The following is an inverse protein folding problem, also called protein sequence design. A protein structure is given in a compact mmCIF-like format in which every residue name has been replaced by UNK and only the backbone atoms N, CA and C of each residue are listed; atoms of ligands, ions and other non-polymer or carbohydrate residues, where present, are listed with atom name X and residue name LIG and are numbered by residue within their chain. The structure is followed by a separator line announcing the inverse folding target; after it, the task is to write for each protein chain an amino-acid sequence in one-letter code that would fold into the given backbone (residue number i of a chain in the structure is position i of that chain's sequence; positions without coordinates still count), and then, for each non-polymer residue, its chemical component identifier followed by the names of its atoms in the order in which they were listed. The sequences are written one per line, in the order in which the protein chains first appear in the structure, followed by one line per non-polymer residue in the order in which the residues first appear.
data_IF_205865885543
#
_entry.id   IF_205865885543
#
_cell.length_a   1.000
_cell.length_b   1.000
_cell.length_c   1.000
_cell.angle_alpha   90.00
_cell.angle_beta   90.00
_cell.angle_gamma   90.00
#
_symmetry.space_group_name_H-M   'P 1'
#
loop_
_entity.id
_entity.type
_entity.pdbx_description
1 polymer ?
#
# COMPACT_ATOMS: atom_id res chain seq x y z
N UNK A 1 -51.30 -22.62 12.53
CA UNK A 1 -51.72 -23.25 13.58
C UNK A 1 -50.25 -23.71 14.43
N UNK A 2 -49.86 -23.18 15.30
CA UNK A 2 -50.60 -22.79 16.93
C UNK A 2 -49.64 -21.13 17.19
N UNK A 3 -50.49 -20.19 17.64
CA UNK A 3 -50.20 -19.27 18.85
C UNK A 3 -49.82 -20.08 20.27
N UNK A 4 -49.04 -19.18 21.46
CA UNK A 4 -48.59 -19.11 22.29
C UNK A 4 -47.95 -18.38 22.85
N UNK A 5 -48.79 -17.73 24.15
CA UNK A 5 -48.63 -17.03 24.85
C UNK A 5 -47.78 -16.42 25.23
N UNK A 6 -46.95 -15.06 25.50
CA UNK A 6 -46.52 -14.10 26.33
C UNK A 6 -46.47 -14.08 27.83
N UNK A 7 -45.44 -14.07 28.65
CA UNK A 7 -45.13 -13.73 30.32
C UNK A 7 -43.88 -12.93 29.82
N UNK A 8 -44.64 -11.37 30.24
CA UNK A 8 -43.90 -10.21 31.21
C UNK A 8 -43.14 -10.33 32.21
N UNK A 9 -41.67 -10.72 32.55
CA UNK A 9 -41.91 -10.19 34.14
C UNK A 9 -40.97 -8.95 33.90
N UNK A 10 -40.94 -7.70 34.25
CA UNK A 10 -40.58 -6.55 34.37
C UNK A 10 -39.44 -6.96 35.57
N UNK A 11 -38.07 -6.45 34.96
CA UNK A 11 -36.67 -6.19 35.73
C UNK A 11 -36.25 -5.03 35.57
N UNK A 12 -37.03 -3.66 36.17
CA UNK A 12 -36.24 -2.33 35.85
C UNK A 12 -34.80 -2.19 36.70
N UNK A 13 -34.05 -1.37 36.10
CA UNK A 13 -32.95 -1.11 37.08
C UNK A 13 -31.17 -0.87 36.31
N UNK A 14 -30.84 0.08 35.70
CA UNK A 14 -29.60 0.39 35.70
C UNK A 14 -28.86 -0.21 34.34
N UNK A 15 -29.57 0.57 33.04
CA UNK A 15 -28.24 0.96 32.17
C UNK A 15 -27.65 2.11 32.32
N UNK A 16 -26.45 1.96 32.60
CA UNK A 16 -25.05 3.08 32.54
C UNK A 16 -24.82 3.66 31.46
N UNK A 17 -25.24 4.38 30.40
CA UNK A 17 -24.82 5.08 29.57
C UNK A 17 -23.34 5.36 29.91
N UNK A 18 -21.87 4.14 29.04
CA UNK A 18 -20.67 4.98 28.65
C UNK A 18 -21.04 5.18 27.23
N UNK A 19 -20.98 6.60 27.85
CA UNK A 19 -20.47 7.75 26.41
C UNK A 19 -19.53 7.10 26.37
N UNK A 20 -18.89 6.34 25.23
CA UNK A 20 -18.37 5.92 24.63
C UNK A 20 -17.38 7.24 23.44
N UNK A 21 -16.87 8.17 24.46
CA UNK A 21 -15.66 9.34 23.36
C UNK A 21 -14.60 8.22 22.48
N UNK A 22 -15.55 8.30 21.10
CA UNK A 22 -14.60 7.92 19.90
C UNK A 22 -13.91 8.87 19.63
N UNK A 23 -12.71 8.82 20.41
CA UNK A 23 -11.53 9.47 20.17
C UNK A 23 -11.10 8.97 18.75
N UNK A 24 -11.80 10.03 17.60
CA UNK A 24 -11.10 9.64 16.27
C UNK A 24 -10.05 9.95 16.39
N UNK A 25 -8.58 9.36 16.85
CA UNK A 25 -7.70 9.61 16.84
C UNK A 25 -6.67 9.93 15.27
N UNK A 26 -6.49 10.90 15.20
CA UNK A 26 -6.43 11.58 13.44
C UNK A 26 -5.01 11.21 13.11
N UNK A 27 -5.54 9.74 11.99
CA UNK A 27 -4.69 8.96 11.68
C UNK A 27 -3.51 9.57 10.56
N UNK A 28 -2.47 10.31 11.15
CA UNK A 28 -1.71 11.08 10.03
C UNK A 28 -0.49 11.41 11.36
N UNK A 29 -0.94 11.72 12.74
CA UNK A 29 0.40 11.91 13.53
C UNK A 29 0.69 10.73 13.98
N UNK A 30 2.05 10.36 14.13
CA UNK A 30 2.61 8.87 14.68
C UNK A 30 3.52 10.03 16.16
N UNK A 31 2.74 9.91 17.08
CA UNK A 31 3.39 10.30 18.43
C UNK A 31 4.75 9.19 18.57
N UNK A 32 5.72 10.17 18.17
CA UNK A 32 7.28 9.43 18.59
C UNK A 32 7.47 9.67 19.95
N UNK A 33 8.02 9.17 20.50
CA UNK A 33 8.19 9.06 22.33
C UNK A 33 9.50 10.01 21.86
N UNK A 34 9.64 10.87 23.30
CA UNK A 34 11.12 11.06 23.15
C UNK A 34 12.38 11.00 23.02
N UNK A 35 12.23 9.04 23.60
CA UNK A 35 13.26 8.13 23.63
C UNK A 35 13.95 8.17 22.00
N UNK A 36 12.94 7.61 20.64
CA UNK A 36 12.42 7.66 19.70
C UNK A 36 13.07 8.94 19.07
N UNK A 37 12.90 10.19 19.58
CA UNK A 37 13.29 10.87 19.15
C UNK A 37 14.30 11.29 19.33
N UNK A 38 15.41 11.37 19.99
CA UNK A 38 17.11 11.17 20.42
C UNK A 38 17.44 10.37 19.13
N UNK A 39 17.32 9.10 19.01
CA UNK A 39 17.69 7.73 18.89
C UNK A 39 17.64 8.69 16.97
N UNK A 40 16.54 9.00 16.62
CA UNK A 40 16.36 9.95 14.64
C UNK A 40 17.52 11.17 15.30
N UNK A 41 17.47 11.90 15.97
CA UNK A 41 18.55 12.78 16.19
C UNK A 41 20.03 12.56 16.13
N UNK A 42 20.57 11.80 16.76
CA UNK A 42 21.36 11.47 16.83
C UNK A 42 22.05 10.38 15.51
N UNK A 43 20.89 9.58 14.98
CA UNK A 43 21.79 8.95 13.33
C UNK A 43 21.61 10.67 12.62
N UNK A 44 20.19 11.42 12.39
CA UNK A 44 20.62 12.56 12.09
C UNK A 44 21.66 13.29 12.00
N UNK A 45 22.92 13.48 13.06
CA UNK A 45 23.33 14.20 13.02
C UNK A 45 24.90 13.84 12.78
N UNK A 46 24.70 12.18 12.21
CA UNK A 46 26.11 11.67 11.61
C UNK A 46 25.52 11.97 10.11
N UNK A 47 24.62 12.17 9.56
CA UNK A 47 24.71 12.68 8.32
C UNK A 47 25.17 13.74 7.74
N UNK A 48 25.59 13.79 6.67
CA UNK A 48 25.77 15.39 5.56
C UNK A 48 24.87 15.37 4.67
N UNK A 49 23.81 16.34 4.06
CA UNK A 49 23.45 16.97 3.25
C UNK A 49 23.89 16.14 1.59
N UNK A 50 23.06 15.19 0.79
CA UNK A 50 23.22 14.45 -0.17
C UNK A 50 23.41 13.34 0.48
N UNK A 51 23.50 12.49 1.80
CA UNK A 51 23.94 11.42 1.87
C UNK A 51 22.82 10.11 1.10
N UNK A 52 23.35 8.92 0.81
CA UNK A 52 22.55 8.29 0.64
C UNK A 52 21.91 7.37 1.38
N UNK A 53 20.90 7.15 2.05
CA UNK A 53 20.58 6.31 3.05
C UNK A 53 20.03 4.94 2.98
N UNK A 54 20.49 4.58 2.05
CA UNK A 54 20.15 2.93 1.20
C UNK A 54 21.11 2.07 2.21
N UNK A 55 22.10 2.79 2.80
CA UNK A 55 23.29 1.97 3.31
C UNK A 55 23.15 2.23 5.21
N UNK A 56 22.21 3.09 5.38
CA UNK A 56 21.66 3.66 7.19
C UNK A 56 21.04 2.56 7.21
N UNK A 57 21.19 1.66 8.68
CA UNK A 57 20.05 1.46 8.91
C UNK A 57 18.98 2.19 9.92
N UNK A 58 17.79 1.93 9.24
CA UNK A 58 16.55 2.64 10.10
C UNK A 58 16.39 1.59 11.67
N UNK A 59 15.98 2.32 12.79
CA UNK A 59 15.15 2.02 13.90
C UNK A 59 13.99 1.36 13.49
N UNK A 60 13.91 -0.21 13.98
CA UNK A 60 12.26 -0.83 13.52
C UNK A 60 11.25 0.16 14.16
N UNK A 61 10.99 0.68 15.20
CA UNK A 61 9.74 1.46 15.52
C UNK A 61 9.65 2.12 14.36
N UNK A 62 10.47 2.84 13.30
CA UNK A 62 10.00 3.56 12.11
C UNK A 62 9.30 2.71 10.89
N UNK A 63 9.52 0.79 10.79
CA UNK A 63 9.02 0.20 10.03
C UNK A 63 7.75 -0.25 9.79
N UNK A 64 6.79 -0.97 8.88
CA UNK A 64 5.45 -1.34 9.21
C UNK A 64 6.00 -2.61 8.88
N UNK A 65 5.00 -3.55 9.43
CA UNK A 65 5.14 -5.00 8.99
C UNK A 65 5.02 -5.47 7.49
N UNK A 66 5.09 -5.10 6.64
CA UNK A 66 5.00 -5.27 5.29
C UNK A 66 6.51 -5.35 4.66
N UNK A 67 7.06 -6.20 3.49
CA UNK A 67 8.32 -6.06 2.79
C UNK A 67 7.74 -4.78 1.77
N UNK A 68 8.59 -4.17 1.30
CA UNK A 68 8.54 -3.46 -0.04
C UNK A 68 7.89 -4.13 -1.57
N UNK A 69 7.98 -5.63 -0.92
CA UNK A 69 7.33 -6.73 -2.54
C UNK A 69 6.20 -6.46 -2.02
N UNK A 70 5.69 -6.76 -0.71
CA UNK A 70 4.04 -6.74 -0.75
C UNK A 70 3.69 -5.56 -0.20
N UNK A 71 3.70 -4.40 -0.33
CA UNK A 71 3.41 -3.44 -0.20
C UNK A 71 3.13 -2.48 -1.56
N UNK A 72 3.63 -2.90 -2.58
CA UNK A 72 3.30 -2.70 -4.38
C UNK A 72 1.90 -2.60 -4.06
N UNK A 73 1.63 -4.00 -4.02
CA UNK A 73 -0.26 -4.51 -3.75
C UNK A 73 -0.87 -3.24 -3.59
N UNK A 74 -0.74 -2.75 -2.77
CA UNK A 74 -1.72 -1.56 -2.68
C UNK A 74 -2.10 -0.88 -4.17
N UNK A 75 -1.30 -0.87 -4.94
CA UNK A 75 -1.73 0.21 -5.97
C UNK A 75 -2.98 -0.95 -6.79
N UNK A 76 -2.76 -2.45 -6.40
CA UNK A 76 -3.78 -3.09 -6.99
C UNK A 76 -5.40 -3.34 -6.46
N UNK A 77 -5.20 -2.72 -4.94
CA UNK A 77 -6.79 -2.92 -3.99
C UNK A 77 -7.72 -2.35 -4.46
N UNK A 78 -7.73 -1.69 -5.49
CA UNK A 78 -9.49 -1.40 -6.32
C UNK A 78 -9.79 -1.98 -7.82
N UNK A 79 -10.13 -3.38 -7.77
CA UNK A 79 -10.20 -3.91 -8.74
C UNK A 79 -11.43 -2.71 -9.19
N UNK A 80 -12.56 -2.37 -8.96
CA UNK A 80 -13.33 -1.54 -9.21
C UNK A 80 -13.07 -0.48 -9.97
N UNK A 81 -11.67 0.43 -9.83
CA UNK A 81 -10.89 1.08 -10.44
C UNK A 81 -9.80 0.77 -11.53
N UNK A 82 -8.97 -0.65 -11.83
CA UNK A 82 -8.81 -1.41 -12.30
C UNK A 82 -9.04 -2.06 -13.24
N UNK A 83 -10.48 -2.97 -13.41
CA UNK A 83 -10.76 -3.95 -14.09
C UNK A 83 -11.40 -3.22 -15.43
N UNK A 84 -12.06 -2.01 -15.16
CA UNK A 84 -13.24 -1.45 -16.96
C UNK A 84 -12.73 -1.01 -17.81
N UNK A 85 -10.93 -0.48 -17.72
CA UNK A 85 -10.43 0.09 -18.68
C UNK A 85 -10.29 -0.61 -20.21
N UNK A 86 -10.17 -1.55 -19.98
CA UNK A 86 -9.75 -2.59 -21.28
C UNK A 86 -11.39 -2.78 -22.28
N UNK A 87 -12.06 -2.35 -21.85
CA UNK A 87 -13.96 -2.08 -22.37
C UNK A 87 -13.87 -1.26 -22.71
N UNK A 88 -13.41 0.25 -22.53
CA UNK A 88 -13.96 1.71 -22.55
C UNK A 88 -13.07 1.85 -24.19
N UNK A 89 -13.66 2.11 -24.87
CA UNK A 89 -13.46 1.92 -26.26
C UNK A 89 -13.16 3.45 -26.86
N UNK A 90 -13.40 4.52 -26.61
CA UNK A 90 -12.71 5.76 -26.78
C UNK A 90 -11.52 5.85 -25.57
N UNK A 91 -10.47 6.40 -26.70
CA UNK A 91 -9.23 6.33 -25.69
C UNK A 91 -9.11 7.56 -24.94
N UNK A 92 -9.62 8.44 -25.16
CA UNK A 92 -9.66 9.88 -24.18
C UNK A 92 -10.15 9.02 -22.79
N UNK A 93 -11.14 8.91 -22.64
CA UNK A 93 -11.91 8.04 -21.80
C UNK A 93 -11.27 6.98 -20.99
N UNK A 94 -10.45 6.03 -21.52
CA UNK A 94 -9.65 4.58 -21.42
C UNK A 94 -8.93 5.62 -20.37
N UNK A 95 -7.70 6.77 -21.19
CA UNK A 95 -6.61 6.92 -20.25
C UNK A 95 -7.14 7.52 -18.67
N UNK A 96 -8.31 8.36 -19.12
CA UNK A 96 -8.50 9.06 -18.26
C UNK A 96 -9.06 7.62 -16.90
N UNK A 97 -10.02 6.48 -17.11
CA UNK A 97 -9.71 5.59 -16.38
C UNK A 97 -8.68 4.61 -15.64
N UNK A 98 -7.83 4.55 -16.90
CA UNK A 98 -6.38 4.28 -16.45
C UNK A 98 -5.78 5.80 -15.35
N UNK A 99 -5.89 6.47 -15.42
CA UNK A 99 -5.37 7.39 -14.39
C UNK A 99 -5.65 7.67 -13.26
N UNK A 100 -7.19 7.20 -13.04
CA UNK A 100 -8.37 7.46 -11.96
C UNK A 100 -7.57 5.65 -10.92
N UNK A 101 -7.59 4.46 -12.18
CA UNK A 101 -6.74 3.37 -11.17
C UNK A 101 -5.42 4.05 -10.54
N UNK A 102 -4.48 4.96 -11.30
CA UNK A 102 -3.32 5.33 -10.82
C UNK A 102 -3.09 5.44 -9.81
N UNK A 103 -4.00 6.52 -9.54
CA UNK A 103 -4.33 7.38 -8.76
C UNK A 103 -5.22 6.95 -7.12
N UNK A 104 -5.84 5.89 -7.17
CA UNK A 104 -6.33 5.12 -6.32
C UNK A 104 -5.75 4.05 -5.30
N UNK A 105 -4.07 3.92 -5.60
CA UNK A 105 -3.68 3.39 -4.57
C UNK A 105 -2.44 3.88 -3.45
N UNK A 106 -2.48 5.02 -3.86
CA UNK A 106 -1.99 6.00 -2.91
C UNK A 106 -1.77 6.90 -2.14
N UNK A 107 -3.55 6.55 -1.59
CA UNK A 107 -3.71 6.93 -0.10
C UNK A 107 -3.66 5.74 1.13
N UNK A 108 -3.41 4.27 0.56
CA UNK A 108 -3.11 3.17 1.43
C UNK A 108 -2.08 3.41 1.73
N UNK A 109 -1.95 3.65 3.15
CA UNK A 109 -0.50 3.74 4.15
C UNK A 109 -1.13 3.22 5.19
N UNK A 110 -0.09 3.04 6.07
CA UNK A 110 -0.02 2.71 7.05
C UNK A 110 -0.34 4.05 8.29
N UNK A 111 -1.33 4.07 9.31
CA UNK A 111 -0.93 5.34 10.47
C UNK A 111 0.05 5.53 10.52
N UNK A 112 0.72 7.10 10.41
CA UNK A 112 1.76 7.46 10.64
C UNK A 112 3.34 7.68 9.93
N UNK A 113 3.86 7.87 10.28
CA UNK A 113 5.51 7.77 9.41
C UNK A 113 6.20 6.34 9.20
N UNK A 114 5.56 5.45 8.53
CA UNK A 114 6.23 3.82 8.33
C UNK A 114 6.63 3.69 7.15
N UNK A 115 8.00 2.88 7.31
CA UNK A 115 8.57 2.98 5.73
C UNK A 115 8.73 1.08 5.96
N UNK A 116 8.30 0.51 4.68
CA UNK A 116 8.48 -0.38 4.77
C UNK A 116 9.71 -1.52 4.52
N UNK A 117 9.58 -2.72 5.08
CA UNK A 117 11.11 -3.63 5.23
C UNK A 117 11.59 -3.08 3.60
N UNK A 118 12.77 -3.23 3.41
CA UNK A 118 13.79 -3.38 2.96
C UNK A 118 13.72 -4.54 2.09
N UNK A 119 13.56 -5.18 0.81
CA UNK A 119 13.29 -7.02 1.02
C UNK A 119 14.78 -7.23 0.71
N UNK A 120 15.58 -8.82 0.82
CA UNK A 120 16.65 -9.05 0.93
C UNK A 120 16.82 -9.71 -0.64
N UNK A 121 17.78 -9.96 -1.19
CA UNK A 121 18.05 -10.43 -2.81
C UNK A 121 17.10 -11.42 -2.70
N UNK A 122 16.52 -11.35 -3.68
CA UNK A 122 16.01 -13.03 -4.72
C UNK A 122 15.14 -13.61 -3.40
N UNK A 123 14.08 -12.35 -2.49
CA UNK A 123 13.19 -12.38 -2.13
C UNK A 123 11.84 -12.49 -3.09
N UNK A 124 11.03 -13.19 -2.81
CA UNK A 124 9.76 -13.18 -3.86
C UNK A 124 8.62 -13.06 -2.53
N UNK A 125 7.59 -12.19 -3.48
CA UNK A 125 6.01 -11.99 -2.72
C UNK A 125 5.13 -12.35 -3.71
N UNK A 126 3.78 -13.19 -3.63
CA UNK A 126 3.30 -13.84 -4.76
C UNK A 126 2.05 -13.44 -3.89
N UNK A 127 0.67 -12.83 -4.61
CA UNK A 127 -0.43 -13.22 -4.22
C UNK A 127 -1.64 -12.82 -5.07
N UNK A 128 -3.23 -12.93 -4.90
CA UNK A 128 -4.23 -13.28 -5.91
C UNK A 128 -5.35 -12.18 -5.21
N UNK A 129 -6.33 -11.97 -5.94
CA UNK A 129 -7.37 -11.78 -5.94
C UNK A 129 -8.67 -12.43 -6.44
N UNK A 130 -9.66 -12.62 -5.43
CA UNK A 130 -10.38 -13.16 -6.24
C UNK A 130 -11.42 -11.91 -6.21
N UNK A 131 -12.16 -12.18 -7.69
CA UNK A 131 -13.50 -11.34 -8.44
C UNK A 131 -14.37 -11.21 -8.08
N UNK A 132 -15.31 -10.56 -7.92
CA UNK A 132 -17.37 -10.90 -7.62
C UNK A 132 -17.79 -11.46 -9.00
N UNK A 133 -16.97 -11.93 -9.71
CA UNK A 133 -17.27 -12.44 -11.54
C UNK A 133 -16.83 -13.61 -11.44
N UNK A 134 -15.92 -14.04 -10.13
CA UNK A 134 -15.67 -15.57 -10.24
C UNK A 134 -13.90 -15.57 -10.49
N UNK A 135 -13.44 -14.51 -11.29
CA UNK A 135 -12.16 -14.49 -12.21
C UNK A 135 -11.26 -14.14 -11.03
N UNK A 136 -10.22 -14.16 -11.32
CA UNK A 136 -8.68 -13.85 -9.95
C UNK A 136 -7.51 -13.11 -10.86
N UNK A 137 -6.88 -12.31 -10.40
CA UNK A 137 -5.70 -11.71 -10.50
C UNK A 137 -4.91 -12.02 -9.86
N UNK A 138 -3.37 -12.30 -10.65
CA UNK A 138 -2.40 -12.96 -10.02
C UNK A 138 -1.28 -12.14 -10.01
N UNK A 139 -0.49 -11.81 -8.77
CA UNK A 139 0.45 -10.98 -8.63
C UNK A 139 1.81 -11.52 -8.02
N UNK A 140 3.04 -11.34 -8.96
CA UNK A 140 4.52 -12.56 -8.52
C UNK A 140 5.44 -10.68 -8.41
N UNK A 141 6.36 -10.64 -7.26
CA UNK A 141 7.19 -9.82 -7.75
C UNK A 141 8.48 -10.58 -7.10
N UNK A 142 9.66 -9.79 -6.57
CA UNK A 142 11.21 -10.46 -6.67
C UNK A 142 12.06 -9.66 -6.28
N UNK A 143 12.87 -9.31 -5.41
CA UNK A 143 14.06 -8.30 -5.11
C UNK A 143 14.79 -8.48 -6.03
N UNK A 144 15.10 -8.09 -7.23
CA UNK A 144 16.15 -8.51 -8.50
C UNK A 144 17.39 -7.89 -8.22
N UNK A 145 17.72 -6.78 -7.20
CA UNK A 145 18.77 -6.41 -6.45
C UNK A 145 18.79 -5.38 -5.39
N UNK A 146 19.72 -5.64 -4.80
CA UNK A 146 20.08 -4.89 -3.32
C UNK A 146 20.40 -4.00 -3.05
N UNK A 147 21.87 -3.83 -4.16
CA UNK A 147 22.80 -2.40 -4.29
C UNK A 147 23.15 -2.36 -5.64
N UNK A 148 22.16 -1.25 -6.44
CA UNK A 148 21.31 -0.89 -5.63
C UNK A 148 19.95 -1.26 -5.46
N UNK A 149 19.10 -0.93 -4.38
CA UNK A 149 17.64 -1.55 -4.41
C UNK A 149 17.06 -1.65 -5.02
N UNK A 150 16.60 -2.79 -6.05
CA UNK A 150 15.81 -3.41 -7.34
C UNK A 150 14.47 -3.94 -6.62
N UNK A 151 13.14 -3.89 -6.69
CA UNK A 151 11.83 -4.78 -6.94
C UNK A 151 11.52 -4.66 -8.38
N UNK A 152 11.11 -6.29 -9.27
CA UNK A 152 10.74 -6.10 -10.16
C UNK A 152 9.32 -7.09 -9.71
N UNK A 153 8.06 -6.44 -10.31
CA UNK A 153 6.97 -7.24 -9.90
C UNK A 153 6.24 -7.16 -11.88
N UNK A 154 4.91 -7.76 -11.02
CA UNK A 154 4.57 -8.41 -12.24
C UNK A 154 3.06 -9.02 -12.23
N UNK A 155 1.73 -8.42 -12.53
CA UNK A 155 0.23 -8.65 -12.26
C UNK A 155 -0.33 -8.99 -13.89
N UNK A 156 -1.23 -9.54 -13.83
CA UNK A 156 -2.13 -10.14 -14.66
C UNK A 156 -3.50 -10.67 -13.92
N UNK A 157 -4.49 -9.93 -15.03
CA UNK A 157 -5.90 -10.43 -14.73
C UNK A 157 -6.25 -10.44 -15.99
N UNK A 158 -6.05 -12.34 -16.43
CA UNK A 158 -5.90 -12.93 -17.90
C UNK A 158 -7.39 -12.55 -18.11
N UNK A 159 -8.55 -12.69 -17.55
CA UNK A 159 -9.80 -12.61 -18.08
C UNK A 159 -10.76 -11.59 -18.28
N UNK A 160 -9.57 -10.57 -17.80
CA UNK A 160 -10.02 -9.15 -18.24
C UNK A 160 -8.92 -8.27 -18.91
N UNK A 161 -8.13 -9.39 -20.00
CA UNK A 161 -7.15 -8.27 -20.62
C UNK A 161 -6.14 -7.85 -20.17
N UNK A 162 -6.25 -7.53 -18.81
CA UNK A 162 -4.88 -6.78 -18.20
C UNK A 162 -3.98 -7.43 -17.47
N UNK A 163 -2.53 -6.74 -18.09
CA UNK A 163 -1.54 -7.41 -17.80
C UNK A 163 -0.54 -6.29 -17.19
N UNK A 164 -0.19 -6.13 -16.02
CA UNK A 164 0.71 -4.88 -15.59
C UNK A 164 2.33 -5.79 -15.14
N UNK A 165 3.30 -5.20 -15.89
CA UNK A 165 4.99 -5.05 -15.43
C UNK A 165 5.56 -4.04 -14.89
N UNK A 166 6.32 -3.64 -13.94
CA UNK A 166 7.09 -3.06 -13.46
C UNK A 166 8.28 -3.54 -12.25
N UNK A 167 8.96 -2.51 -12.14
CA UNK A 167 9.99 -2.17 -11.35
C UNK A 167 9.84 -0.87 -10.42
N UNK A 168 10.41 -1.22 -9.51
CA UNK A 168 10.35 -0.08 -8.41
C UNK A 168 12.04 -0.07 -7.84
N UNK A 169 12.08 1.31 -7.93
CA UNK A 169 13.98 1.09 -7.49
C UNK A 169 13.90 2.87 -6.75
N UNK A 170 14.01 2.72 -5.27
CA UNK A 170 13.80 3.55 -4.84
C UNK A 170 15.47 3.91 -4.41
N UNK A 171 15.30 5.07 -4.35
CA UNK A 171 16.86 6.22 -4.24
C UNK A 171 16.29 7.01 -2.38
N UNK A 172 16.88 6.65 -1.74
CA UNK A 172 16.82 8.12 -0.16
C UNK A 172 17.49 8.46 -0.25
N UNK A 173 17.63 10.05 -0.07
CA UNK A 173 18.60 10.88 0.52
C UNK A 173 18.21 11.58 1.32
N UNK A 174 19.28 11.92 2.27
CA UNK A 174 18.59 13.08 3.37
C UNK A 174 19.35 14.40 2.68
N UNK A 175 18.56 15.46 2.94
CA UNK A 175 18.10 16.49 2.59
C UNK A 175 18.44 17.70 3.14
N UNK A 176 19.17 17.17 4.78
CA UNK A 176 18.88 17.92 5.68
C UNK A 176 17.92 17.88 6.55
N UNK A 177 17.17 18.88 6.95
CA UNK A 177 15.40 18.96 7.64
C UNK A 177 14.67 17.99 6.99
N UNK A 178 15.10 17.17 6.36
CA UNK A 178 14.30 15.87 4.97
C UNK A 178 14.91 14.56 4.45
N UNK A 179 14.17 14.03 4.38
CA UNK A 179 14.33 12.67 3.73
C UNK A 179 13.50 12.53 2.48
N UNK A 180 14.01 12.38 1.71
CA UNK A 180 13.39 12.25 -0.14
C UNK A 180 13.79 10.60 -0.63
N UNK A 181 12.81 10.13 -0.89
CA UNK A 181 12.61 8.84 -1.53
C UNK A 181 12.47 9.07 -2.99
N UNK A 182 13.29 9.09 -3.98
CA UNK A 182 13.42 9.17 -5.41
C UNK A 182 12.61 7.93 -5.76
N UNK A 183 11.70 7.60 -6.41
CA UNK A 183 11.12 6.49 -7.42
C UNK A 183 11.63 6.36 -8.98
N UNK A 184 12.54 5.81 -9.06
CA UNK A 184 12.91 5.47 -10.77
C UNK A 184 12.55 4.77 -11.31
N UNK A 185 11.69 3.83 -10.87
CA UNK A 185 10.87 2.71 -11.21
C UNK A 185 9.68 3.28 -12.60
N UNK A 186 9.78 2.09 -13.06
CA UNK A 186 8.55 1.94 -14.27
C UNK A 186 7.44 1.01 -14.09
N UNK A 187 6.10 1.54 -14.29
CA UNK A 187 5.20 0.40 -14.75
C UNK A 187 4.44 0.36 -16.48
N UNK A 188 4.21 -0.71 -16.56
CA UNK A 188 3.39 -0.74 -17.85
C UNK A 188 2.85 -1.66 -17.67
N UNK A 189 1.35 -0.86 -18.21
CA UNK A 189 -0.02 -1.36 -17.85
C UNK A 189 -0.49 -1.55 -19.45
N UNK A 190 -0.53 -2.96 -20.05
CA UNK A 190 -1.09 -2.96 -21.50
C UNK A 190 -2.48 -4.24 -21.25
N UNK A 191 -3.48 -3.80 -22.42
CA UNK A 191 -4.59 -4.51 -22.75
C UNK A 191 -4.55 -5.09 -23.54
N UNK A 192 -4.49 -6.08 -23.59
CA UNK A 192 -3.87 -7.68 -24.69
C UNK A 192 -5.22 -7.79 -25.21
N UNK A 193 -6.47 -7.17 -25.35
CA UNK A 193 -7.77 -7.14 -26.25
C UNK A 193 -7.16 -5.93 -27.14
N UNK A 194 -6.03 -5.36 -26.95
CA UNK A 194 -5.69 -4.17 -28.26
C UNK A 194 -4.37 -4.59 -28.25
N UNK A 195 -3.88 -3.49 -28.94
CA UNK A 195 -2.72 -3.08 -29.70
C UNK A 195 -1.72 -2.12 -28.69
N UNK A 196 -2.30 -1.73 -27.67
CA UNK A 196 -2.13 -0.65 -26.50
C UNK A 196 -0.57 -1.06 -25.37
N UNK A 197 -0.09 0.18 -25.67
CA UNK A 197 1.10 0.55 -24.83
C UNK A 197 0.93 1.90 -23.57
#
# INVERSE_FOLDING_TARGET
MVLGHRKNSLTSGSRSSMEGHSDAEDGDETVVSSEQGNVLTHIISQLRPGADLSRVTLPTFILEPRSMLERITNFMAHPETLLPPPTIDDPVQRFVAVTKFYMSGWHIKPPGVKKPLNPILGEIFTGYWDYPDGTRGYYISEQTSHHPPKSSYFFMAPEHDIRIDGTLKPRSKFLGNSVGSFMEGIAVLRFLNRNEK
#
